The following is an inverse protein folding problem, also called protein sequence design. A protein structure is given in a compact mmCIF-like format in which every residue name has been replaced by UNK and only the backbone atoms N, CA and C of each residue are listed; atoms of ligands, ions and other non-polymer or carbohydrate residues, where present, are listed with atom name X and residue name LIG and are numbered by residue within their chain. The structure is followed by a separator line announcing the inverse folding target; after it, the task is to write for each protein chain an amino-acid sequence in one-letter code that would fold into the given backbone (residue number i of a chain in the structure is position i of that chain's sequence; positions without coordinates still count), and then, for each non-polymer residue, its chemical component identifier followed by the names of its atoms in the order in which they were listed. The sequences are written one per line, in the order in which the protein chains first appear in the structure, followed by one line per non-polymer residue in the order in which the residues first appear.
data_IF_466965947632
#
_entry.id   IF_466965947632
#
_cell.length_a   1.000
_cell.length_b   1.000
_cell.length_c   1.000
_cell.angle_alpha   90.00
_cell.angle_beta   90.00
_cell.angle_gamma   90.00
#
_symmetry.space_group_name_H-M   'P 1'
#
loop_
_entity.id
_entity.type
_entity.pdbx_description
1 polymer ?
#
# COMPACT_ATOMS: atom_id res chain seq x y z
N UNK A 1 -52.03 60.28 3.66
CA UNK A 1 -51.00 59.96 2.63
C UNK A 1 -49.47 60.75 2.86
N UNK A 2 -48.30 59.99 3.12
CA UNK A 2 -47.82 58.80 3.41
C UNK A 2 -47.05 59.01 4.31
N UNK A 3 -46.83 57.58 4.74
CA UNK A 3 -45.10 57.32 5.65
C UNK A 3 -44.21 56.25 4.92
N UNK A 4 -43.22 56.23 4.02
CA UNK A 4 -42.57 55.17 3.92
C UNK A 4 -41.91 54.72 4.87
N UNK A 5 -42.46 53.62 5.22
CA UNK A 5 -40.69 52.65 5.99
C UNK A 5 -40.02 52.46 5.50
N UNK A 6 -38.83 52.71 6.10
CA UNK A 6 -37.48 52.12 5.82
C UNK A 6 -37.19 50.84 5.88
N UNK A 7 -36.78 50.04 5.00
CA UNK A 7 -36.24 48.90 4.74
C UNK A 7 -35.13 48.23 5.66
N UNK A 8 -35.14 47.98 6.59
CA UNK A 8 -33.78 47.60 7.10
C UNK A 8 -33.33 46.07 6.87
N UNK A 9 -31.58 46.94 6.34
CA UNK A 9 -30.68 45.42 5.86
C UNK A 9 -30.27 44.25 7.02
N UNK A 10 -30.39 43.38 6.61
CA UNK A 10 -30.02 42.72 7.33
C UNK A 10 -29.00 42.30 7.34
N UNK A 11 -27.93 41.46 8.29
CA UNK A 11 -26.55 41.01 8.50
C UNK A 11 -26.55 39.95 6.93
N UNK A 12 -24.99 40.45 6.38
CA UNK A 12 -24.78 39.23 4.81
C UNK A 12 -24.11 38.02 6.01
N UNK A 13 -25.15 37.02 6.41
CA UNK A 13 -24.33 35.61 6.45
C UNK A 13 -23.23 35.12 5.26
N UNK A 14 -21.84 35.48 5.45
CA UNK A 14 -20.48 35.13 5.04
C UNK A 14 -20.49 33.33 4.97
N UNK A 15 -21.40 32.73 4.04
CA UNK A 15 -21.47 31.52 4.30
C UNK A 15 -19.72 30.59 3.84
N UNK A 16 -19.34 30.17 4.46
CA UNK A 16 -17.79 29.76 4.49
C UNK A 16 -18.01 28.72 3.03
N UNK A 17 -16.73 29.73 2.30
CA UNK A 17 -16.29 29.59 1.32
C UNK A 17 -15.93 28.03 1.04
N UNK A 18 -16.44 27.29 0.05
CA UNK A 18 -16.04 25.97 -0.30
C UNK A 18 -14.61 25.75 -0.15
N UNK A 19 -14.01 24.67 0.53
CA UNK A 19 -12.08 24.81 0.18
C UNK A 19 -12.51 24.50 -1.19
N UNK A 20 -11.60 25.36 -2.14
CA UNK A 20 -10.94 24.54 -2.98
C UNK A 20 -10.63 22.98 -2.97
N UNK A 21 -11.44 22.18 -3.83
CA UNK A 21 -10.89 20.78 -3.82
C UNK A 21 -9.67 21.30 -4.45
N UNK A 22 -7.89 20.78 -4.30
CA UNK A 22 -7.39 21.04 -5.19
C UNK A 22 -7.35 20.23 -6.76
N UNK A 23 -6.99 21.21 -6.89
CA UNK A 23 -7.39 20.77 -8.77
C UNK A 23 -5.62 19.48 -8.85
N UNK A 24 -6.53 18.63 -8.99
CA UNK A 24 -4.68 17.41 -9.43
C UNK A 24 -3.85 18.13 -10.04
N UNK A 25 -2.60 18.14 -9.80
CA UNK A 25 -1.56 18.76 -10.66
C UNK A 25 -1.16 17.58 -11.61
N UNK A 26 0.11 18.14 -12.18
CA UNK A 26 0.56 17.15 -13.08
C UNK A 26 1.02 16.24 -12.90
N UNK A 27 2.08 16.53 -11.74
CA UNK A 27 3.04 15.32 -10.97
C UNK A 27 2.17 14.50 -10.37
N UNK A 28 1.02 14.69 -9.58
CA UNK A 28 0.15 14.00 -8.72
C UNK A 28 -0.56 12.82 -9.97
N UNK A 29 -0.77 13.33 -11.22
CA UNK A 29 -1.75 12.98 -12.08
C UNK A 29 -0.72 11.83 -12.52
N UNK A 30 0.75 11.92 -12.41
CA UNK A 30 1.55 11.01 -13.19
C UNK A 30 2.10 9.76 -12.24
N UNK A 31 2.50 10.21 -10.85
CA UNK A 31 2.56 9.56 -9.61
C UNK A 31 1.36 8.45 -9.74
N UNK A 32 0.03 9.00 -9.82
CA UNK A 32 -1.31 7.97 -9.85
C UNK A 32 -2.14 7.74 -11.28
N UNK A 33 -1.10 7.72 -12.06
CA UNK A 33 -1.36 7.00 -13.22
C UNK A 33 -1.59 5.66 -13.17
N UNK A 34 -1.29 5.09 -12.58
CA UNK A 34 -0.96 3.57 -12.79
C UNK A 34 -2.09 3.21 -12.08
N UNK A 35 -2.50 3.96 -10.76
CA UNK A 35 -3.77 3.60 -9.83
C UNK A 35 -5.12 3.62 -10.60
N UNK A 36 -4.99 5.10 -11.56
CA UNK A 36 -6.28 5.17 -12.42
C UNK A 36 -6.39 4.34 -13.56
N UNK A 37 -5.63 3.92 -14.24
CA UNK A 37 -5.16 2.95 -15.75
C UNK A 37 -5.66 1.57 -14.68
N UNK A 38 -5.02 0.79 -13.71
CA UNK A 38 -5.56 -0.56 -13.22
C UNK A 38 -6.48 -1.02 -12.56
N UNK A 39 -7.24 0.09 -12.07
CA UNK A 39 -8.91 0.02 -11.68
C UNK A 39 -9.02 -1.20 -10.35
N UNK A 40 -8.90 -0.53 -9.30
CA UNK A 40 -9.75 -1.25 -8.52
C UNK A 40 -11.07 0.44 -8.09
N UNK A 41 -11.81 0.42 -8.44
CA UNK A 41 -12.95 1.33 -7.88
C UNK A 41 -13.09 2.32 -6.67
N UNK A 42 -12.68 1.21 -5.65
CA UNK A 42 -12.74 1.95 -3.91
C UNK A 42 -12.24 2.85 -3.41
N UNK A 43 -10.99 2.95 -4.11
CA UNK A 43 -9.75 4.15 -3.52
C UNK A 43 -9.20 5.39 -4.34
N UNK A 44 -9.86 5.06 -6.04
CA UNK A 44 -9.32 6.07 -7.40
C UNK A 44 -10.60 6.89 -7.21
N UNK A 45 -10.11 8.31 -6.80
CA UNK A 45 -10.83 9.55 -7.42
C UNK A 45 -10.76 9.76 -8.70
N UNK A 46 -11.46 9.11 -9.54
CA UNK A 46 -11.90 9.35 -11.07
C UNK A 46 -11.76 10.54 -11.06
N UNK A 47 -12.95 11.02 -10.94
CA UNK A 47 -13.26 12.68 -11.33
C UNK A 47 -12.33 13.46 -11.45
N UNK A 48 -11.53 13.66 -9.98
CA UNK A 48 -10.26 14.43 -10.33
C UNK A 48 -9.50 13.96 -11.42
N UNK A 49 -9.48 13.25 -11.99
CA UNK A 49 -8.47 12.43 -12.87
C UNK A 49 -8.71 12.57 -14.28
N UNK A 50 -10.04 12.43 -14.43
CA UNK A 50 -10.89 13.18 -15.69
C UNK A 50 -10.92 14.62 -15.93
N UNK A 51 -11.10 15.77 -14.84
CA UNK A 51 -11.30 16.77 -14.47
C UNK A 51 -9.78 17.22 -15.12
N UNK A 52 -8.62 16.61 -14.65
CA UNK A 52 -7.03 16.89 -15.23
C UNK A 52 -7.28 16.42 -16.32
N UNK A 53 -7.82 15.56 -16.91
CA UNK A 53 -7.67 15.21 -18.55
C UNK A 53 -8.01 16.23 -19.57
N UNK A 54 -9.27 16.90 -18.89
CA UNK A 54 -10.07 17.51 -19.66
C UNK A 54 -9.15 18.96 -19.60
N UNK A 55 -8.61 19.38 -18.86
CA UNK A 55 -7.40 20.35 -18.67
C UNK A 55 -6.54 20.74 -18.89
N UNK A 56 -6.08 19.68 -18.61
CA UNK A 56 -4.13 19.55 -19.32
C UNK A 56 -3.99 18.99 -20.35
N UNK A 57 -3.95 19.63 -21.46
CA UNK A 57 -2.97 19.17 -22.74
C UNK A 57 -2.35 18.04 -22.62
N UNK A 58 -1.33 18.60 -22.17
CA UNK A 58 0.27 17.71 -21.86
C UNK A 58 -0.15 16.26 -20.92
N UNK A 59 -0.87 16.03 -20.00
CA UNK A 59 -1.44 14.94 -19.18
C UNK A 59 -2.26 14.34 -20.48
N UNK A 60 -3.49 14.89 -21.24
CA UNK A 60 -4.60 14.34 -22.62
C UNK A 60 -2.98 13.47 -23.27
N UNK A 61 -2.18 14.32 -23.69
CA UNK A 61 -1.54 13.41 -24.76
C UNK A 61 -0.77 12.39 -24.54
N UNK A 62 -0.34 11.96 -22.86
CA UNK A 62 0.23 11.27 -22.06
C UNK A 62 -0.71 9.71 -22.37
N UNK A 63 -1.99 10.25 -21.74
CA UNK A 63 -3.14 9.86 -21.63
C UNK A 63 -3.16 8.59 -23.02
N UNK A 64 -3.51 9.56 -24.27
CA UNK A 64 -3.70 9.03 -25.18
C UNK A 64 -2.30 7.92 -25.81
N UNK A 65 -1.06 8.23 -25.72
CA UNK A 65 0.00 7.70 -26.38
C UNK A 65 -0.20 6.44 -25.49
N UNK A 66 -0.55 6.68 -24.26
CA UNK A 66 -0.28 5.28 -23.15
C UNK A 66 -1.28 4.22 -23.84
N UNK A 67 -2.58 4.83 -24.14
CA UNK A 67 -3.57 3.74 -25.05
C UNK A 67 -3.27 2.84 -25.93
N UNK A 68 -2.70 4.12 -26.65
CA UNK A 68 -2.36 3.88 -28.41
C UNK A 68 -1.46 2.49 -27.90
N UNK A 69 -0.33 2.59 -27.46
CA UNK A 69 0.44 1.92 -27.06
C UNK A 69 0.32 0.75 -26.81
N UNK A 70 -0.91 0.70 -25.72
CA UNK A 70 -1.37 -0.95 -25.05
C UNK A 70 -2.74 -1.27 -26.27
N UNK A 71 -2.98 -0.47 -26.92
CA UNK A 71 -4.15 -1.09 -28.25
C UNK A 71 -2.82 -1.88 -29.28
N UNK A 72 -2.03 -1.15 -29.65
CA UNK A 72 -0.58 -2.18 -30.70
C UNK A 72 -0.51 -3.03 -29.51
N UNK A 73 -0.10 -3.36 -28.37
CA UNK A 73 0.48 -4.42 -27.66
C UNK A 73 -0.71 -5.57 -27.79
N UNK A 74 -1.92 -5.09 -27.77
CA UNK A 74 -2.97 -5.75 -28.07
C UNK A 74 -3.14 -6.49 -29.20
N UNK A 75 -3.04 -5.52 -30.04
CA UNK A 75 -2.96 -6.16 -31.75
C UNK A 75 -2.11 -7.61 -32.16
N UNK A 76 -0.92 -7.68 -31.33
CA UNK A 76 -0.11 -9.43 -31.26
C UNK A 76 -0.65 -10.05 -30.70
N UNK A 77 -0.85 -10.96 -31.75
CA UNK A 77 -1.02 -12.50 -30.98
C UNK A 77 -0.08 -12.60 -30.34
N UNK A 78 -0.72 -13.15 -29.20
CA UNK A 78 0.13 -13.56 -28.18
C UNK A 78 0.42 -15.40 -28.51
N UNK A 79 1.44 -15.84 -28.14
CA UNK A 79 1.63 -17.37 -28.31
C UNK A 79 0.47 -18.02 -27.52
N UNK A 80 0.55 -18.89 -28.38
CA UNK A 80 -0.95 -19.90 -28.26
C UNK A 80 -0.32 -20.64 -26.94
N UNK A 81 -1.52 -20.60 -26.12
CA UNK A 81 -1.39 -21.19 -24.74
C UNK A 81 -1.12 -22.53 -24.77
N UNK A 82 -0.40 -23.64 -23.61
CA UNK A 82 -0.18 -24.86 -23.57
C UNK A 82 -1.60 -25.48 -23.25
N UNK A 83 -1.88 -26.87 -24.11
CA UNK A 83 -2.86 -27.32 -24.13
C UNK A 83 -3.29 -27.61 -22.74
N UNK A 84 -2.85 -27.72 -21.55
CA UNK A 84 -2.89 -27.62 -19.68
C UNK A 84 -2.94 -26.52 -18.89
N UNK A 85 -2.85 -25.19 -20.23
CA UNK A 85 -2.99 -24.16 -19.22
C UNK A 85 -4.07 -23.93 -18.41
N UNK A 86 -5.40 -24.18 -18.97
CA UNK A 86 -6.19 -23.86 -18.27
C UNK A 86 -6.45 -24.65 -17.46
N UNK A 87 -6.57 -25.70 -16.84
CA UNK A 87 -6.55 -26.15 -15.52
C UNK A 87 -5.69 -26.34 -14.73
N UNK A 88 -4.22 -25.73 -15.48
CA UNK A 88 -3.68 -25.22 -14.47
C UNK A 88 -3.41 -24.09 -13.91
N UNK A 89 -4.28 -23.48 -14.64
CA UNK A 89 -4.58 -22.18 -14.09
C UNK A 89 -5.75 -22.18 -12.99
N UNK A 90 -6.50 -22.66 -12.94
CA UNK A 90 -7.60 -22.73 -12.23
C UNK A 90 -7.28 -23.61 -11.29
N UNK A 91 -6.43 -24.36 -11.24
CA UNK A 91 -5.87 -24.84 -10.36
C UNK A 91 -5.11 -23.79 -8.81
N UNK A 92 -4.14 -23.32 -9.68
CA UNK A 92 -3.31 -22.06 -9.05
C UNK A 92 -4.80 -21.35 -8.15
N UNK A 93 -5.44 -20.76 -8.92
CA UNK A 93 -6.13 -19.82 -8.34
C UNK A 93 -7.37 -20.13 -7.31
N UNK A 94 -7.84 -21.53 -7.70
CA UNK A 94 -8.30 -22.10 -6.08
C UNK A 94 -7.43 -22.19 -5.21
N UNK A 95 -6.21 -22.52 -5.41
CA UNK A 95 -4.96 -22.91 -4.42
C UNK A 95 -5.21 -21.66 -3.80
N UNK A 96 -4.72 -20.16 -4.47
CA UNK A 96 -4.52 -18.98 -3.42
C UNK A 96 -5.53 -18.66 -2.83
N UNK A 97 -7.03 -18.77 -3.67
CA UNK A 97 -8.12 -18.52 -2.85
C UNK A 97 -7.94 -19.21 -1.42
N UNK A 98 -8.19 -20.37 -1.42
CA UNK A 98 -7.88 -21.01 -0.10
C UNK A 98 -6.82 -20.71 0.39
N UNK A 99 -6.06 -20.59 0.42
CA UNK A 99 -4.80 -19.74 1.28
C UNK A 99 -5.15 -18.09 1.74
N UNK A 100 -5.90 -17.71 0.96
CA UNK A 100 -6.31 -16.02 1.16
C UNK A 100 -7.53 -16.90 2.41
N UNK A 101 -7.97 -17.24 2.33
CA UNK A 101 -9.30 -17.67 3.13
C UNK A 101 -8.76 -18.09 4.77
N UNK A 102 -8.08 -19.29 4.35
CA UNK A 102 -7.43 -19.90 5.55
C UNK A 102 -6.49 -18.46 7.04
N UNK A 103 -5.62 -18.01 5.64
CA UNK A 103 -4.92 -16.17 6.42
C UNK A 103 -6.32 -15.96 6.97
N UNK A 104 -7.30 -15.43 6.35
CA UNK A 104 -8.47 -14.50 6.71
C UNK A 104 -9.43 -15.22 8.11
N UNK A 105 -9.37 -16.68 8.23
CA UNK A 105 -9.77 -17.25 9.32
C UNK A 105 -8.82 -17.88 10.63
N UNK A 106 -7.92 -17.50 10.00
CA UNK A 106 -6.60 -17.11 11.43
C UNK A 106 -6.53 -16.63 11.93
N UNK A 107 -6.75 -14.69 11.05
CA UNK A 107 -6.96 -13.47 11.67
C UNK A 107 -8.02 -13.91 13.13
N UNK A 108 -8.61 -14.77 13.39
CA UNK A 108 -8.75 -14.51 14.67
C UNK A 108 -7.52 -13.46 15.85
N UNK A 109 -8.04 -12.18 15.86
CA UNK A 109 -7.57 -11.34 16.44
C UNK A 109 -6.87 -11.85 17.65
N UNK A 110 -5.85 -11.84 18.03
CA UNK A 110 -5.75 -12.36 19.36
C UNK A 110 -6.10 -11.29 20.75
N UNK A 111 -6.57 -10.41 20.04
CA UNK A 111 -7.80 -9.91 21.02
C UNK A 111 -8.98 -9.86 21.20
N UNK A 112 -8.95 -11.29 20.29
CA UNK A 112 -10.55 -11.50 20.59
C UNK A 112 -10.54 -12.67 21.44
N UNK A 113 -9.35 -13.62 21.53
CA UNK A 113 -9.19 -14.44 22.57
C UNK A 113 -8.37 -13.71 24.45
N UNK A 114 -7.87 -12.69 24.03
CA UNK A 114 -7.46 -11.77 25.01
C UNK A 114 -8.23 -11.26 26.31
N UNK A 115 -9.83 -10.76 25.01
CA UNK A 115 -10.91 -10.41 25.65
C UNK A 115 -11.96 -11.17 26.36
N UNK A 116 -11.72 -12.51 25.86
CA UNK A 116 -12.31 -13.83 26.36
C UNK A 116 -11.84 -14.03 27.76
N UNK A 117 -10.35 -14.22 27.46
CA UNK A 117 -9.90 -14.35 28.78
C UNK A 117 -10.15 -13.40 30.04
N UNK A 118 -9.93 -12.13 29.42
CA UNK A 118 -9.88 -11.05 30.58
C UNK A 118 -11.27 -11.36 31.05
N UNK A 119 -12.20 -11.42 30.41
CA UNK A 119 -13.70 -11.38 30.54
C UNK A 119 -14.25 -12.64 31.53
N UNK A 120 -13.63 -13.82 31.48
CA UNK A 120 -13.18 -14.83 32.15
C UNK A 120 -12.92 -14.60 33.68
N UNK A 121 -11.90 -14.07 33.77
CA UNK A 121 -10.59 -13.81 34.62
C UNK A 121 -11.68 -12.60 35.58
N UNK A 122 -12.45 -11.62 34.96
CA UNK A 122 -12.85 -10.69 36.00
C UNK A 122 -14.77 -11.60 36.27
N UNK A 123 -15.43 -12.27 35.26
CA UNK A 123 -16.29 -13.05 35.92
C UNK A 123 -16.05 -13.91 37.39
N UNK A 124 -15.09 -14.77 36.98
CA UNK A 124 -14.42 -15.42 37.79
C UNK A 124 -14.09 -14.71 39.49
N UNK A 125 -13.51 -13.56 39.43
CA UNK A 125 -13.31 -12.54 40.67
C UNK A 125 -14.57 -12.34 41.14
N UNK A 126 -15.28 -11.80 40.39
CA UNK A 126 -17.11 -11.25 40.59
C UNK A 126 -17.60 -12.18 41.36
N UNK A 127 -17.70 -13.72 40.77
CA UNK A 127 -18.35 -14.25 41.86
C UNK A 127 -17.71 -15.08 42.88
N UNK A 128 -16.94 -14.93 43.26
CA UNK A 128 -16.04 -15.41 44.06
C UNK A 128 -14.76 -14.39 45.03
N UNK A 129 -14.38 -14.24 44.08
CA UNK A 129 -13.25 -13.51 44.76
C UNK A 129 -13.33 -11.98 45.56
N UNK A 130 -12.07 -12.21 46.78
CA UNK A 130 -12.37 -11.65 48.23
C UNK A 130 -11.76 -9.93 47.77
N UNK A 131 -13.34 -9.33 47.80
CA UNK A 131 -13.51 -7.97 47.72
C UNK A 131 -12.71 -7.18 48.67
N UNK A 132 -12.59 -7.68 49.78
CA UNK A 132 -11.92 -6.70 50.93
C UNK A 132 -10.37 -6.28 51.42
N UNK A 133 -9.73 -6.68 50.00
CA UNK A 133 -8.21 -5.99 50.14
C UNK A 133 -7.76 -4.81 49.00
N UNK A 134 -8.25 -4.77 48.03
CA UNK A 134 -7.61 -4.48 47.12
C UNK A 134 -7.90 -2.45 47.44
N UNK A 135 -8.11 -1.80 48.48
CA UNK A 135 -8.22 -0.54 49.09
C UNK A 135 -6.68 -0.30 49.58
N UNK A 136 -5.63 -1.00 49.56
CA UNK A 136 -4.02 -0.55 49.78
C UNK A 136 -3.46 -0.39 48.86
N UNK A 137 -3.38 0.64 48.31
CA UNK A 137 -2.01 0.98 47.02
C UNK A 137 -0.86 1.05 47.96
N UNK A 138 0.24 0.85 47.40
CA UNK A 138 1.66 0.85 47.92
C UNK A 138 2.15 2.16 47.36
N UNK A 139 2.47 3.11 47.85
CA UNK A 139 3.07 4.15 47.09
C UNK A 139 4.32 4.08 46.73
N UNK A 140 4.79 3.36 45.62
CA UNK A 140 6.29 3.14 44.97
C UNK A 140 6.48 4.99 44.99
N UNK A 141 7.34 4.83 45.52
CA UNK A 141 8.43 6.20 45.02
C UNK A 141 9.64 5.79 44.07
N UNK A 142 9.61 6.17 42.96
CA UNK A 142 10.78 5.34 41.95
C UNK A 142 11.19 7.01 41.81
N UNK A 143 12.65 6.83 41.84
CA UNK A 143 13.51 7.51 41.44
C UNK A 143 13.61 8.02 39.54
N UNK A 144 13.72 9.18 40.01
CA UNK A 144 13.49 9.58 38.12
C UNK A 144 14.85 9.08 37.48
N UNK A 145 14.39 8.69 36.41
CA UNK A 145 15.11 7.63 35.04
C UNK A 145 15.73 8.77 34.51
N UNK A 146 16.70 10.14 34.38
CA UNK A 146 17.16 10.49 33.33
C UNK A 146 17.93 9.48 32.13
N UNK A 147 17.30 9.28 30.62
CA UNK A 147 17.99 9.15 29.83
C UNK A 147 18.65 10.14 29.27
N UNK A 148 19.98 10.02 29.27
CA UNK A 148 21.33 10.67 27.93
C UNK A 148 21.42 10.30 26.85
N UNK A 149 20.58 10.82 25.83
CA UNK A 149 20.45 10.43 24.50
C UNK A 149 21.96 10.63 23.40
N UNK A 150 22.24 9.54 22.67
CA UNK A 150 23.39 9.77 22.31
C UNK A 150 23.67 10.65 21.05
N UNK A 151 24.90 11.63 20.98
CA UNK A 151 24.91 12.54 20.34
C UNK A 151 25.21 12.05 18.54
N UNK A 152 24.62 12.22 18.06
CA UNK A 152 24.26 12.36 16.51
C UNK A 152 25.80 13.31 16.03
N UNK A 153 26.62 12.31 16.02
CA UNK A 153 27.91 12.98 15.29
C UNK A 153 27.55 13.51 13.65
N UNK A 154 27.12 15.00 13.83
CA UNK A 154 27.09 15.99 12.22
C UNK A 154 27.92 15.61 11.27
N UNK A 155 27.74 14.79 10.36
CA UNK A 155 28.91 14.82 9.30
C UNK A 155 29.28 16.44 8.77
N UNK A 156 30.09 17.01 8.99
CA UNK A 156 30.56 18.03 8.37
C UNK A 156 30.41 18.38 6.70
N UNK A 157 29.63 19.18 6.10
CA UNK A 157 29.54 19.07 5.07
C UNK A 157 29.31 18.94 3.84
N UNK A 158 28.96 19.47 2.28
CA UNK A 158 28.69 18.54 1.32
C UNK A 158 29.94 18.06 0.95
N UNK A 159 30.20 16.82 0.32
CA UNK A 159 31.29 16.19 -0.43
C UNK A 159 31.17 17.20 -1.85
N UNK A 160 32.09 17.61 -2.66
CA UNK A 160 31.79 17.97 -3.54
C UNK A 160 31.18 16.88 -4.67
N UNK A 161 30.21 17.36 -5.11
CA UNK A 161 29.26 16.04 -6.33
C UNK A 161 30.53 16.19 -7.52
N UNK A 162 31.27 15.15 -7.59
CA UNK A 162 32.06 14.82 -8.52
C UNK A 162 30.94 14.72 -9.09
N UNK A 163 30.57 14.99 -10.08
CA UNK A 163 29.58 14.33 -11.15
C UNK A 163 30.38 13.55 -11.75
N UNK A 164 29.63 12.51 -11.63
CA UNK A 164 29.72 10.74 -11.86
C UNK A 164 29.28 10.80 -12.74
N UNK A 165 29.76 11.50 -14.11
CA UNK A 165 29.03 11.14 -15.49
C UNK A 165 29.07 10.22 -15.51
N UNK A 166 27.48 9.54 -15.98
CA UNK A 166 26.76 8.40 -15.63
C UNK A 166 27.49 7.29 -16.36
N UNK A 167 28.56 6.77 -15.95
CA UNK A 167 28.83 5.75 -16.31
C UNK A 167 27.58 4.81 -16.33
N UNK A 168 26.58 4.29 -17.00
CA UNK A 168 25.32 3.68 -17.35
C UNK A 168 26.46 2.03 -16.87
N UNK A 169 26.22 1.42 -15.88
CA UNK A 169 26.90 0.38 -15.35
C UNK A 169 27.28 -0.81 -16.70
N UNK A 170 28.05 -0.82 -16.91
CA UNK A 170 27.98 -1.76 -18.23
C UNK A 170 26.76 -2.84 -18.39
N UNK A 171 26.32 -2.84 -18.13
CA UNK A 171 25.15 -4.59 -17.66
C UNK A 171 23.92 -3.46 -18.17
N UNK A 172 23.59 -2.00 -18.23
CA UNK A 172 22.41 -1.83 -18.85
C UNK A 172 22.34 -1.14 -20.62
N UNK A 173 23.63 -1.63 -20.50
CA UNK A 173 24.02 -1.03 -22.42
C UNK A 173 23.95 -2.37 -23.10
N UNK A 174 23.99 -4.14 -22.48
CA UNK A 174 23.18 -5.10 -23.26
C UNK A 174 21.85 -5.06 -24.04
N UNK A 175 21.74 -5.32 -25.29
CA UNK A 175 20.74 -5.66 -26.10
C UNK A 175 20.24 -6.88 -25.10
N UNK A 176 20.65 -7.79 -24.60
CA UNK A 176 19.83 -9.00 -23.68
C UNK A 176 19.29 -8.80 -22.65
N UNK A 177 19.41 -7.81 -22.03
CA UNK A 177 19.24 -7.55 -20.69
C UNK A 177 17.80 -8.10 -20.33
N UNK A 178 16.77 -7.88 -21.40
CA UNK A 178 15.57 -8.92 -21.24
C UNK A 178 15.17 -10.18 -21.14
N UNK A 179 16.68 -10.85 -21.97
CA UNK A 179 17.01 -12.40 -22.38
C UNK A 179 16.85 -13.04 -21.16
N UNK A 180 18.22 -12.02 -20.44
CA UNK A 180 19.20 -12.73 -19.53
C UNK A 180 18.16 -12.18 -18.08
N UNK A 181 17.18 -11.44 -17.70
CA UNK A 181 16.86 -11.21 -16.73
C UNK A 181 16.21 -11.96 -16.09
N UNK A 182 15.48 -13.24 -17.36
CA UNK A 182 14.97 -14.45 -16.69
C UNK A 182 16.02 -15.16 -16.05
N UNK A 183 16.89 -15.28 -16.20
CA UNK A 183 18.22 -16.39 -15.79
C UNK A 183 18.74 -15.72 -13.84
N UNK A 184 18.52 -13.91 -14.25
CA UNK A 184 18.93 -13.72 -12.84
C UNK A 184 18.15 -13.44 -12.05
N UNK A 185 17.03 -13.45 -12.48
CA UNK A 185 15.82 -13.44 -11.80
C UNK A 185 15.27 -15.14 -10.98
N UNK A 186 15.58 -15.79 -12.34
CA UNK A 186 15.66 -17.83 -11.66
C UNK A 186 16.78 -17.86 -10.29
N UNK A 187 18.11 -17.30 -11.09
CA UNK A 187 19.12 -17.84 -10.25
C UNK A 187 18.82 -16.79 -8.48
N UNK A 188 18.21 -16.15 -8.42
CA UNK A 188 17.93 -15.40 -6.96
C UNK A 188 16.48 -15.65 -6.39
N UNK A 189 15.73 -16.51 -7.64
CA UNK A 189 14.90 -16.96 -6.88
C UNK A 189 14.89 -17.58 -6.01
N UNK A 190 13.78 -18.28 -4.66
CA UNK A 190 13.79 -19.59 -3.54
C UNK A 190 13.64 -20.34 -3.83
N UNK A 191 12.86 -20.54 -5.90
CA UNK A 191 13.13 -21.95 -6.43
C UNK A 191 14.50 -22.56 -6.71
N UNK A 192 15.59 -21.81 -6.82
CA UNK A 192 16.54 -22.23 -7.40
C UNK A 192 17.21 -22.30 -6.09
N UNK A 193 17.07 -22.00 -4.95
CA UNK A 193 17.64 -22.74 -4.00
C UNK A 193 17.14 -23.70 -3.55
N UNK A 194 16.03 -23.91 -3.28
CA UNK A 194 15.24 -25.29 -3.17
C UNK A 194 16.00 -26.33 -4.08
N UNK A 195 16.10 -26.04 -5.24
CA UNK A 195 16.96 -27.15 -6.57
C UNK A 195 18.36 -27.19 -5.99
N UNK A 196 18.94 -26.45 -5.46
CA UNK A 196 20.39 -26.26 -4.80
C UNK A 196 20.50 -27.01 -4.08
N UNK A 197 19.86 -26.98 -2.48
CA UNK A 197 20.21 -27.36 -1.29
C UNK A 197 19.55 -28.74 -1.19
N UNK A 198 19.53 -29.66 -2.08
CA UNK A 198 19.24 -30.49 -2.27
C UNK A 198 17.84 -31.29 -1.17
N UNK A 199 17.29 -30.95 -1.01
CA UNK A 199 16.11 -30.54 0.59
C UNK A 199 14.72 -31.47 -0.23
N UNK A 200 15.05 -32.25 -1.17
CA UNK A 200 13.76 -33.31 -1.67
C UNK A 200 13.27 -33.98 -0.42
N UNK A 201 12.57 -33.54 0.15
CA UNK A 201 11.16 -34.04 1.30
C UNK A 201 10.59 -35.26 0.16
N UNK A 202 11.42 -36.02 0.04
CA UNK A 202 10.21 -37.45 -0.64
C UNK A 202 9.32 -37.63 0.76
N UNK A 203 7.84 -37.21 0.13
CA UNK A 203 6.82 -37.60 0.67
C UNK A 203 6.29 -38.20 -0.32
N UNK A 204 7.03 -39.85 -0.19
CA UNK A 204 6.12 -40.76 -0.88
C UNK A 204 5.59 -41.69 0.34
N UNK A 205 4.60 -41.89 -0.07
CA UNK A 205 3.74 -42.51 0.88
C UNK A 205 4.13 -44.13 0.45
N UNK A 206 4.34 -44.79 1.29
CA UNK A 206 4.14 -46.41 1.05
C UNK A 206 3.38 -46.79 1.96
#
# INVERSE_FOLDING_TARGET
MERVTALVRGPISFAPMPKEEPIMNCQEFLERYSEFRDFDEADTDLDSFKTHLDSCPACHRYHEVVERGVELARSFTGPSPREDFEDRLRHRIYHADLVAQTRRRDGSSPLIAVALAAAAVLAGVGAWGPISTITSAPTVDLPGISASAPQVRTIPGPLPVRESAERSPAFLNHSNLWSESNTLLYEHSNLYHRYRDGTLIRTGLH
#
